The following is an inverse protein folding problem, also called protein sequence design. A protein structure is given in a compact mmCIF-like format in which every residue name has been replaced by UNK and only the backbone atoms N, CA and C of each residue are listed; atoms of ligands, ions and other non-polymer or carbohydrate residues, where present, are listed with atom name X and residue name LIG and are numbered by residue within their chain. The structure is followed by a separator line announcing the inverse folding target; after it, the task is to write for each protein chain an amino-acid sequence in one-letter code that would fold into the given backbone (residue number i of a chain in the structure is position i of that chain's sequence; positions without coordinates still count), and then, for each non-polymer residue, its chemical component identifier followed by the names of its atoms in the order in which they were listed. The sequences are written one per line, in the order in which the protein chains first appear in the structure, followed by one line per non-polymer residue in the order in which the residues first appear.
data_IF_710909413498
#
_entry.id   IF_710909413498
#
_cell.length_a   1.000
_cell.length_b   1.000
_cell.length_c   1.000
_cell.angle_alpha   90.00
_cell.angle_beta   90.00
_cell.angle_gamma   90.00
#
_symmetry.space_group_name_H-M   'P 1'
#
loop_
_entity.id
_entity.type
_entity.pdbx_description
1 polymer ?
#
# COMPACT_ATOMS: atom_id res chain seq x y z
N UNK A 1 19.01 -23.90 -5.97
CA UNK A 1 17.74 -25.01 -5.44
C UNK A 1 17.22 -25.17 -6.85
N UNK A 2 17.46 -26.44 -7.71
CA UNK A 2 16.56 -26.79 -8.87
C UNK A 2 15.86 -27.99 -8.74
N UNK A 3 14.73 -28.07 -9.41
CA UNK A 3 14.19 -29.36 -9.00
C UNK A 3 13.60 -29.72 -10.50
N UNK A 4 13.47 -31.01 -10.77
CA UNK A 4 13.19 -31.75 -11.96
C UNK A 4 10.95 -32.20 -12.09
N UNK A 5 11.02 -32.05 -13.29
CA UNK A 5 9.56 -32.78 -13.00
C UNK A 5 8.35 -32.56 -11.72
N UNK A 6 8.62 -31.66 -11.49
CA UNK A 6 7.52 -31.04 -10.32
C UNK A 6 6.59 -29.92 -11.19
N UNK A 7 5.80 -29.55 -10.37
CA UNK A 7 4.48 -28.16 -10.28
C UNK A 7 5.32 -27.11 -9.75
N UNK A 8 4.64 -26.02 -9.64
CA UNK A 8 5.01 -25.09 -9.25
C UNK A 8 4.87 -24.82 -7.39
N UNK A 9 3.54 -25.55 -7.14
CA UNK A 9 2.78 -25.65 -5.82
C UNK A 9 3.69 -26.32 -5.15
N UNK A 10 4.73 -27.16 -5.59
CA UNK A 10 5.75 -27.84 -4.92
C UNK A 10 6.86 -27.46 -4.20
N UNK A 11 7.24 -26.82 -5.61
CA UNK A 11 8.52 -25.69 -5.24
C UNK A 11 7.94 -24.87 -4.15
N UNK A 12 7.04 -24.47 -4.23
CA UNK A 12 6.10 -22.95 -3.08
C UNK A 12 6.42 -23.74 -1.34
N UNK A 13 5.88 -24.98 -1.88
CA UNK A 13 5.93 -25.80 -0.54
C UNK A 13 7.00 -25.96 0.57
N UNK A 14 8.13 -26.66 -0.57
CA UNK A 14 9.60 -26.52 0.29
C UNK A 14 10.16 -25.72 0.09
N UNK A 15 9.73 -24.47 -0.42
CA UNK A 15 10.34 -23.30 0.43
C UNK A 15 10.09 -22.63 1.47
N UNK A 16 8.27 -22.45 0.99
CA UNK A 16 7.48 -22.13 3.04
C UNK A 16 8.03 -23.30 3.98
N UNK A 17 8.57 -24.51 3.96
CA UNK A 17 9.18 -25.01 5.19
C UNK A 17 10.49 -24.79 4.79
N UNK A 18 11.24 -24.68 4.26
CA UNK A 18 12.33 -24.10 4.46
C UNK A 18 12.64 -22.83 5.37
N UNK A 19 11.84 -22.20 4.97
CA UNK A 19 11.69 -20.46 5.71
C UNK A 19 11.29 -20.54 7.08
N UNK A 20 10.11 -21.19 7.13
CA UNK A 20 9.58 -22.08 8.76
C UNK A 20 10.57 -22.46 9.54
N UNK A 21 11.53 -23.66 9.01
CA UNK A 21 12.48 -24.06 9.79
C UNK A 21 13.84 -22.99 10.15
N UNK A 22 13.71 -22.27 8.92
CA UNK A 22 15.03 -21.19 9.40
C UNK A 22 14.48 -20.10 10.66
N UNK A 23 13.64 -19.44 10.38
CA UNK A 23 12.97 -18.34 10.84
C UNK A 23 12.47 -19.66 12.64
N UNK A 24 11.91 -20.61 12.90
CA UNK A 24 12.10 -21.33 13.99
C UNK A 24 13.49 -21.22 14.37
N UNK A 25 14.36 -21.93 14.01
CA UNK A 25 15.70 -21.99 14.57
C UNK A 25 16.64 -20.38 14.59
N UNK A 26 16.46 -20.09 14.30
CA UNK A 26 17.28 -18.66 14.25
C UNK A 26 16.68 -17.68 15.05
N UNK A 27 15.24 -17.30 15.10
CA UNK A 27 14.66 -16.55 15.91
C UNK A 27 13.57 -16.70 17.37
N UNK A 28 13.32 -18.21 16.68
CA UNK A 28 12.23 -18.70 17.87
C UNK A 28 10.91 -17.81 17.44
N UNK A 29 10.75 -18.08 16.13
CA UNK A 29 9.28 -17.56 15.55
C UNK A 29 8.78 -18.13 14.73
N UNK A 30 7.75 -19.13 15.37
CA UNK A 30 7.04 -19.73 14.27
C UNK A 30 5.92 -19.01 13.37
N UNK A 31 6.36 -18.68 11.79
CA UNK A 31 5.30 -18.51 10.76
C UNK A 31 4.69 -19.55 10.77
N UNK A 32 3.33 -18.78 9.92
CA UNK A 32 2.87 -19.70 9.23
C UNK A 32 2.37 -19.87 7.97
N UNK A 33 2.38 -21.15 7.75
CA UNK A 33 2.47 -21.09 6.42
C UNK A 33 1.03 -21.89 5.48
N UNK A 34 0.42 -21.74 4.68
CA UNK A 34 1.14 -21.52 3.52
C UNK A 34 1.05 -20.00 3.32
N UNK A 35 1.91 -19.43 3.05
CA UNK A 35 2.29 -18.01 3.04
C UNK A 35 0.76 -17.34 1.70
N UNK A 36 0.59 -16.26 1.95
CA UNK A 36 -0.24 -15.31 1.38
C UNK A 36 0.20 -15.09 0.17
N UNK A 37 -0.76 -15.54 -1.17
CA UNK A 37 -0.46 -15.19 -2.44
C UNK A 37 -0.89 -14.31 -2.76
N UNK A 38 -0.63 -13.46 -3.63
CA UNK A 38 -1.03 -12.43 -4.34
C UNK A 38 -0.51 -12.43 -5.85
N UNK A 39 -1.19 -11.77 -6.74
CA UNK A 39 -0.95 -11.88 -7.77
C UNK A 39 -0.14 -10.93 -8.77
N UNK A 40 0.74 -10.57 -9.57
CA UNK A 40 1.29 -9.30 -9.97
C UNK A 40 0.32 -8.14 -10.11
N UNK A 41 -0.44 -8.13 -10.72
CA UNK A 41 -1.80 -7.10 -11.25
C UNK A 41 -2.20 -6.96 -9.44
N UNK A 42 -2.59 -7.65 -9.00
CA UNK A 42 -3.29 -7.26 -7.56
C UNK A 42 -2.08 -6.74 -6.39
N UNK A 43 -1.30 -6.68 -6.50
CA UNK A 43 0.09 -6.40 -5.93
C UNK A 43 0.36 -4.92 -6.24
N UNK A 44 1.02 -4.98 -8.00
CA UNK A 44 0.67 -3.41 -8.47
C UNK A 44 -0.43 -2.20 -7.91
N UNK A 45 -1.51 -2.76 -8.00
CA UNK A 45 -3.06 -2.16 -8.26
C UNK A 45 -2.85 -1.81 -6.62
N UNK A 46 -2.80 -2.49 -5.32
CA UNK A 46 -2.71 -2.31 -4.09
C UNK A 46 -1.97 -1.63 -3.34
N UNK A 47 -0.70 -2.28 -4.06
CA UNK A 47 1.01 -1.55 -3.30
C UNK A 47 1.92 -0.87 -4.32
N UNK A 48 1.57 -0.67 -5.53
CA UNK A 48 2.28 0.10 -7.10
C UNK A 48 3.89 -0.50 -6.77
N UNK A 49 3.66 -1.73 -6.29
CA UNK A 49 5.28 -2.63 -5.99
C UNK A 49 5.09 -4.30 -6.29
N UNK A 50 5.29 -4.81 -7.03
CA UNK A 50 5.57 -6.41 -6.67
C UNK A 50 6.39 -6.98 -5.69
N UNK A 51 6.58 -6.46 -4.60
CA UNK A 51 7.12 -6.86 -3.20
C UNK A 51 6.84 -6.12 -2.25
N UNK A 52 5.09 -6.14 -2.36
CA UNK A 52 4.55 -5.03 -1.04
C UNK A 52 5.29 -5.21 0.26
N UNK A 53 5.01 -4.47 0.83
CA UNK A 53 5.16 -4.33 2.81
C UNK A 53 3.95 -4.99 3.33
N UNK A 54 3.77 -5.77 3.37
CA UNK A 54 2.51 -6.31 3.26
C UNK A 54 1.97 -5.90 5.03
N UNK A 55 2.75 -6.21 6.08
CA UNK A 55 2.35 -5.38 7.31
C UNK A 55 2.21 -4.05 7.72
N UNK A 56 1.98 -3.05 6.75
CA UNK A 56 1.39 -1.81 6.99
C UNK A 56 -0.20 -2.09 5.95
N UNK A 57 -1.52 -1.21 6.64
CA UNK A 57 -2.34 -0.88 5.71
C UNK A 57 -2.70 -0.08 4.87
N UNK A 58 -1.19 -0.02 3.97
CA UNK A 58 -0.93 1.39 3.57
C UNK A 58 -1.83 1.08 1.61
N UNK A 59 -2.72 0.46 1.64
CA UNK A 59 -3.09 0.01 0.26
C UNK A 59 -3.32 1.37 -0.60
N UNK A 60 -2.88 1.22 -1.68
CA UNK A 60 -3.39 2.34 -3.08
C UNK A 60 -5.12 1.93 -3.23
N UNK A 61 -5.66 3.20 -3.07
CA UNK A 61 -7.52 3.34 -3.21
C UNK A 61 -7.44 3.39 -4.53
N UNK A 62 -8.30 3.17 -5.61
CA UNK A 62 -9.05 4.24 -6.20
C UNK A 62 -10.07 4.82 -6.22
N UNK A 63 -10.25 6.22 -5.80
CA UNK A 63 -11.53 7.11 -5.73
C UNK A 63 -11.99 7.17 -7.04
N UNK A 64 -13.38 6.72 -6.81
CA UNK A 64 -14.26 7.13 -8.22
C UNK A 64 -14.33 8.20 -8.33
N UNK A 65 -15.02 8.91 -9.37
CA UNK A 65 -15.08 10.13 -10.30
C UNK A 65 -15.76 10.89 -9.12
N UNK A 66 -15.01 11.88 -8.27
CA UNK A 66 -15.45 12.73 -7.37
C UNK A 66 -15.99 14.34 -8.61
N UNK A 67 -16.05 14.07 -9.75
CA UNK A 67 -17.04 15.49 -10.11
C UNK A 67 -17.13 15.28 -11.67
N UNK A 68 -18.37 15.55 -11.86
CA UNK A 68 -19.00 15.22 -13.41
C UNK A 68 -17.68 15.37 -14.84
N UNK A 69 -16.84 16.48 -14.49
CA UNK A 69 -16.28 17.13 -15.50
C UNK A 69 -15.25 16.16 -16.36
N UNK A 70 -14.39 15.12 -15.89
CA UNK A 70 -12.81 14.75 -15.53
C UNK A 70 -12.91 13.41 -15.72
N UNK A 71 -12.39 12.73 -16.58
CA UNK A 71 -12.33 11.16 -16.65
C UNK A 71 -10.88 10.37 -16.03
N UNK A 72 -10.45 11.33 -15.12
CA UNK A 72 -9.21 10.88 -14.29
C UNK A 72 -9.84 10.11 -12.79
N UNK A 73 -9.56 8.92 -13.04
CA UNK A 73 -9.79 7.95 -11.90
C UNK A 73 -8.41 8.31 -11.16
N UNK A 74 -8.70 8.74 -9.85
CA UNK A 74 -7.30 8.94 -8.72
C UNK A 74 -7.22 8.39 -7.69
N UNK A 75 -5.48 7.94 -8.17
CA UNK A 75 -5.29 6.85 -6.95
C UNK A 75 -4.74 7.36 -5.89
N UNK A 76 -5.12 7.21 -4.46
CA UNK A 76 -4.85 7.65 -3.43
C UNK A 76 -4.28 6.30 -2.68
N UNK A 77 -3.57 7.15 -1.28
CA UNK A 77 -3.15 6.29 -0.21
C UNK A 77 -3.58 6.91 1.04
N UNK A 78 -4.54 6.17 1.66
CA UNK A 78 -5.13 6.43 2.72
C UNK A 78 -4.58 6.79 4.18
N UNK A 79 -3.77 7.59 4.61
CA UNK A 79 -3.37 7.44 6.09
C UNK A 79 -4.48 7.62 7.18
N UNK A 80 -4.80 6.52 7.98
CA UNK A 80 -5.85 6.60 9.32
C UNK A 80 -4.82 7.90 10.30
N UNK A 81 -5.78 8.61 11.47
CA UNK A 81 -5.42 9.17 12.05
C UNK A 81 -4.28 10.38 11.48
N UNK A 82 -3.57 10.87 10.38
CA UNK A 82 -2.80 11.51 9.70
C UNK A 82 -3.00 13.11 10.24
N UNK A 83 -4.28 13.46 9.86
CA UNK A 83 -4.90 14.64 9.91
C UNK A 83 -4.04 15.21 11.26
N UNK A 84 -4.66 14.71 12.07
CA UNK A 84 -4.16 15.07 13.94
C UNK A 84 -2.60 14.60 14.17
N UNK A 85 -1.79 14.20 13.98
CA UNK A 85 -0.71 13.99 13.69
C UNK A 85 0.78 14.47 12.80
N UNK A 86 -0.01 15.23 11.34
CA UNK A 86 0.90 15.77 10.61
C UNK A 86 0.68 17.23 10.58
N UNK A 87 1.28 18.26 10.85
CA UNK A 87 1.72 19.49 10.58
C UNK A 87 2.14 19.94 9.12
N UNK A 88 1.24 20.86 8.61
CA UNK A 88 1.92 21.58 6.89
C UNK A 88 2.70 21.69 6.50
N UNK A 89 3.88 21.76 7.92
CA UNK A 89 5.47 21.68 7.72
C UNK A 89 6.07 20.55 7.10
N UNK A 90 5.46 19.60 7.83
CA UNK A 90 5.95 18.09 8.14
C UNK A 90 5.39 17.21 6.61
N UNK A 91 4.62 17.85 6.38
CA UNK A 91 4.17 17.17 5.06
C UNK A 91 4.58 18.15 3.64
N UNK A 92 5.82 19.54 3.70
CA UNK A 92 6.30 19.64 2.99
C UNK A 92 7.44 18.54 2.23
N UNK A 93 8.29 17.49 3.24
CA UNK A 93 9.24 16.78 2.33
C UNK A 93 8.13 15.82 1.70
N UNK A 94 7.60 15.46 1.99
CA UNK A 94 5.97 14.66 1.58
C UNK A 94 6.04 14.75 -0.08
N UNK A 95 5.27 16.46 0.22
CA UNK A 95 4.87 17.04 -1.54
C UNK A 95 6.56 17.09 -2.12
N UNK A 96 7.62 17.67 -2.02
CA UNK A 96 8.81 17.63 -2.47
C UNK A 96 9.07 16.19 -3.05
N UNK A 97 9.21 14.83 -2.17
CA UNK A 97 9.52 14.04 -2.70
C UNK A 97 8.78 13.10 -3.81
N UNK A 98 7.49 13.60 -3.83
CA UNK A 98 6.50 13.19 -4.67
C UNK A 98 6.83 14.02 -6.17
N UNK A 99 7.00 14.96 -6.23
CA UNK A 99 7.55 16.43 -7.10
C UNK A 99 8.73 15.58 -8.10
N UNK A 100 9.78 15.24 -7.10
CA UNK A 100 11.11 15.07 -7.27
C UNK A 100 10.70 12.72 -8.07
N UNK A 101 9.95 12.62 -7.85
CA UNK A 101 9.62 11.12 -8.44
C UNK A 101 8.68 10.98 -9.39
N UNK A 102 7.93 12.08 -9.93
CA UNK A 102 7.15 11.88 -11.04
C UNK A 102 7.96 11.96 -12.34
N UNK A 103 7.75 11.24 -13.02
CA UNK A 103 8.04 10.68 -14.22
C UNK A 103 7.11 10.69 -15.64
N UNK A 104 5.51 11.18 -14.98
CA UNK A 104 4.58 11.09 -16.00
C UNK A 104 3.22 11.46 -14.72
N UNK A 105 2.50 12.43 -15.24
CA UNK A 105 1.55 13.11 -14.54
C UNK A 105 1.57 14.29 -13.71
N UNK A 106 0.38 14.98 -13.15
CA UNK A 106 0.28 15.56 -12.35
C UNK A 106 0.04 14.96 -10.54
N UNK A 107 1.24 15.13 -9.58
CA UNK A 107 0.87 14.19 -8.46
C UNK A 107 0.76 15.57 -7.72
N UNK A 108 -0.91 15.27 -6.74
CA UNK A 108 -1.24 16.22 -5.88
C UNK A 108 -1.30 15.37 -4.42
N UNK A 109 -0.55 16.39 -3.26
CA UNK A 109 -1.18 15.90 -2.00
C UNK A 109 -2.92 16.96 -1.36
N UNK A 110 -3.43 16.07 -1.29
CA UNK A 110 -4.90 16.46 -0.52
C UNK A 110 -5.02 16.16 0.75
N UNK A 111 -5.11 17.00 2.08
CA UNK A 111 -5.35 16.39 3.41
C UNK A 111 -7.00 16.75 3.33
N UNK A 112 -7.35 15.62 4.51
CA UNK A 112 -9.23 15.63 4.46
C UNK A 112 -8.77 15.78 5.54
N UNK A 113 -9.36 16.34 6.79
CA UNK A 113 -10.03 16.09 7.95
C UNK A 113 -11.30 15.38 7.81
N UNK A 114 -12.46 14.75 8.87
CA UNK A 114 -13.04 14.35 8.68
C UNK A 114 -13.45 14.06 10.09
N UNK A 115 -14.60 14.50 10.46
CA UNK A 115 -14.78 14.23 11.95
C UNK A 115 -16.46 13.36 11.79
N UNK A 116 -16.31 11.96 12.60
CA UNK A 116 -17.19 10.85 12.18
C UNK A 116 -18.50 10.82 13.44
N UNK A 117 -19.34 11.88 12.83
CA UNK A 117 -20.65 12.30 13.70
C UNK A 117 -21.60 11.99 12.96
N UNK A 118 -22.04 10.76 12.12
CA UNK A 118 -23.33 10.91 11.67
C UNK A 118 -23.41 11.13 10.11
N UNK A 119 -22.49 12.64 9.89
CA UNK A 119 -23.49 13.68 8.78
C UNK A 119 -21.77 13.98 8.91
N UNK A 120 -21.57 13.75 7.13
CA UNK A 120 -20.16 14.68 6.93
C UNK A 120 -20.77 16.41 6.76
N UNK A 121 -20.04 16.92 7.88
CA UNK A 121 -20.71 17.75 8.58
C UNK A 121 -19.50 19.50 7.72
N UNK A 122 -18.15 18.90 7.39
CA UNK A 122 -17.42 19.79 6.99
C UNK A 122 -15.88 18.47 6.16
N UNK A 123 -15.91 19.28 5.15
CA UNK A 123 -14.76 18.76 3.83
C UNK A 123 -13.57 20.11 4.04
N UNK A 124 -12.86 19.91 4.79
CA UNK A 124 -11.40 21.12 4.40
C UNK A 124 -10.59 21.15 3.53
N UNK A 125 -10.48 21.08 2.26
CA UNK A 125 -9.77 20.53 1.52
C UNK A 125 -8.56 21.86 1.43
N UNK A 126 -7.16 21.51 2.22
CA UNK A 126 -5.95 21.85 1.75
C UNK A 126 -5.26 21.48 1.18
N UNK A 127 -5.28 22.26 -0.24
CA UNK A 127 -3.66 21.98 -0.88
C UNK A 127 -2.90 22.08 -0.79
N UNK A 128 -1.52 21.17 -0.77
CA UNK A 128 -0.34 21.72 -0.25
C UNK A 128 0.72 21.71 -1.74
#
# INVERSE_FOLDING_TARGET
MEMSFVAKEDIQRVIEQLVQHVWSTVKDVKIVAPFKRMSFAEATRRFGSDKPDTRFGLEIVQIPQLSNDTNIVAEALLITGGADVFSAKELTPFVELLHSSQSIGESKVWCYSYILDTVMRNMTMTKF
#
